data_IF_265417850372
#
_entry.id   IF_265417850372
#
_cell.length_a   1.000
_cell.length_b   1.000
_cell.length_c   1.000
_cell.angle_alpha   90.00
_cell.angle_beta   90.00
_cell.angle_gamma   90.00
#
_symmetry.space_group_name_H-M   'P 1'
#
loop_
_entity.id
_entity.type
_entity.pdbx_description
1 polymer ?
#
# COMPACT_ATOMS: atom_id res chain seq x y z
N UNK A 1 7.22 -25.62 38.80
CA UNK A 1 6.61 -23.95 38.17
C UNK A 1 7.63 -23.63 37.01
N UNK A 2 7.84 -23.78 36.05
CA UNK A 2 8.09 -23.39 34.98
C UNK A 2 7.06 -21.89 34.36
N UNK A 3 7.67 -21.26 34.57
CA UNK A 3 7.32 -19.48 34.14
C UNK A 3 7.11 -19.78 32.54
N UNK A 4 6.36 -19.95 32.05
CA UNK A 4 6.21 -19.66 30.58
C UNK A 4 6.33 -18.14 30.07
N UNK A 5 7.67 -18.00 29.79
CA UNK A 5 8.14 -16.74 29.43
C UNK A 5 6.71 -16.45 28.27
N UNK A 6 6.20 -15.37 28.60
CA UNK A 6 4.86 -14.93 27.38
C UNK A 6 5.72 -14.48 26.29
N UNK A 7 5.71 -15.00 25.55
CA UNK A 7 6.24 -14.74 24.06
C UNK A 7 6.21 -13.24 23.54
N UNK A 8 6.97 -12.56 23.74
CA UNK A 8 6.83 -10.85 23.72
C UNK A 8 6.16 -10.61 22.12
N UNK A 9 5.22 -10.37 21.87
CA UNK A 9 4.13 -10.39 21.00
C UNK A 9 4.56 -9.26 19.94
N UNK A 10 4.83 -7.88 20.64
CA UNK A 10 5.39 -6.86 20.02
C UNK A 10 6.74 -6.72 19.44
N UNK A 11 7.15 -6.76 18.14
CA UNK A 11 8.27 -6.54 17.57
C UNK A 11 8.70 -5.34 17.54
N UNK A 12 7.58 -4.26 16.78
CA UNK A 12 8.10 -2.91 17.03
C UNK A 12 7.80 -1.88 17.74
N UNK A 13 7.99 -1.49 18.85
CA UNK A 13 7.55 -0.29 19.53
C UNK A 13 8.23 1.29 19.19
N UNK A 14 7.25 1.69 19.77
CA UNK A 14 7.64 3.40 19.39
C UNK A 14 7.50 3.96 20.52
N UNK A 15 7.85 4.74 21.70
CA UNK A 15 7.79 5.32 22.40
C UNK A 15 7.86 7.05 22.22
N UNK A 16 6.59 8.22 22.50
CA UNK A 16 7.04 9.09 22.34
C UNK A 16 7.72 9.89 21.07
N UNK A 17 7.55 9.27 20.16
CA UNK A 17 8.59 9.25 18.97
C UNK A 17 8.02 10.73 18.20
N UNK A 18 9.27 11.44 18.37
CA UNK A 18 9.24 12.74 17.46
C UNK A 18 10.43 12.69 16.07
N UNK A 19 9.30 12.72 14.92
CA UNK A 19 10.26 12.98 13.58
C UNK A 19 10.44 14.34 13.10
N UNK A 20 11.39 14.20 12.16
CA UNK A 20 11.39 15.55 11.30
C UNK A 20 12.97 15.73 11.01
N UNK A 21 13.27 17.23 10.36
CA UNK A 21 14.60 18.02 9.83
C UNK A 21 15.19 18.80 10.82
N UNK A 22 16.68 18.52 10.88
CA UNK A 22 17.35 19.74 11.61
C UNK A 22 18.04 20.36 10.51
N UNK A 23 17.44 21.69 10.71
CA UNK A 23 17.63 23.19 9.65
C UNK A 23 19.20 23.54 10.69
N UNK A 24 20.38 23.64 10.58
CA UNK A 24 21.49 23.89 10.44
C UNK A 24 21.67 23.68 12.36
N UNK A 25 22.74 24.86 13.33
CA UNK A 25 22.29 24.42 14.53
C UNK A 25 21.11 24.58 15.55
N UNK A 26 20.48 25.26 15.24
CA UNK A 26 19.27 25.40 16.00
C UNK A 26 17.60 25.62 15.88
N UNK A 27 17.65 25.30 14.32
CA UNK A 27 16.23 24.69 13.98
C UNK A 27 16.13 23.38 13.91
N UNK A 28 14.60 23.15 14.05
CA UNK A 28 14.29 21.77 14.23
C UNK A 28 13.56 22.18 13.67
N UNK A 29 12.77 21.39 12.17
CA UNK A 29 11.15 21.09 11.38
C UNK A 29 10.85 19.75 12.19
N UNK A 30 9.75 19.77 13.04
CA UNK A 30 9.32 18.50 13.48
C UNK A 30 7.91 18.15 12.79
N UNK A 31 8.00 17.05 12.25
CA UNK A 31 6.71 16.79 11.15
C UNK A 31 5.78 16.31 12.17
N UNK A 32 5.97 15.08 12.59
CA UNK A 32 4.94 14.52 13.73
C UNK A 32 5.80 14.24 15.39
N UNK A 33 5.04 14.55 16.18
CA UNK A 33 5.25 14.22 17.83
C UNK A 33 4.27 13.61 17.89
N UNK A 34 4.62 12.68 19.08
CA UNK A 34 3.40 11.90 19.95
C UNK A 34 3.61 10.53 19.27
N UNK A 35 4.05 10.11 18.73
CA UNK A 35 4.00 8.62 17.48
C UNK A 35 4.84 7.28 18.76
N UNK A 36 3.11 7.13 18.93
CA UNK A 36 3.43 5.91 19.71
C UNK A 36 2.81 4.41 18.63
N UNK A 37 3.40 4.01 18.29
CA UNK A 37 2.90 2.56 17.12
C UNK A 37 3.78 1.24 17.85
N UNK A 38 2.69 0.21 17.52
CA UNK A 38 3.38 -1.43 17.74
C UNK A 38 3.20 -2.12 16.28
N UNK A 39 4.00 -2.89 16.25
CA UNK A 39 3.82 -4.07 14.99
C UNK A 39 4.21 -5.65 15.82
N UNK A 40 2.98 -6.49 15.67
CA UNK A 40 3.28 -7.49 16.62
C UNK A 40 3.88 -8.68 15.38
N UNK A 41 4.22 -10.20 15.75
CA UNK A 41 4.84 -10.67 15.28
C UNK A 41 3.38 -11.25 14.19
N UNK A 42 4.40 -12.05 12.97
CA UNK A 42 3.46 -12.25 11.83
C UNK A 42 2.34 -11.72 11.33
N UNK A 43 2.22 -10.00 11.79
CA UNK A 43 1.47 -8.99 11.37
C UNK A 43 1.88 -8.21 10.01
N UNK A 44 1.72 -7.92 8.68
CA UNK A 44 1.64 -6.84 8.16
C UNK A 44 0.67 -5.27 7.97
N UNK A 45 1.81 -4.31 8.38
CA UNK A 45 1.35 -3.26 8.48
C UNK A 45 1.59 -2.95 7.26
N UNK A 46 0.63 -1.66 6.77
CA UNK A 46 1.24 -0.29 5.51
C UNK A 46 0.73 0.66 6.47
N UNK A 47 1.66 1.49 5.95
CA UNK A 47 2.05 3.00 6.29
C UNK A 47 1.17 3.67 4.72
N UNK A 48 -0.07 4.57 5.28
CA UNK A 48 -0.68 5.32 4.07
C UNK A 48 -0.29 6.55 4.44
N UNK A 49 -0.79 7.46 3.47
CA UNK A 49 -0.66 8.86 3.55
C UNK A 49 -0.33 9.64 2.51
N UNK A 50 -1.42 11.17 2.68
CA UNK A 50 -1.09 11.81 1.29
C UNK A 50 0.52 11.90 1.11
N UNK A 51 1.20 12.35 0.03
CA UNK A 51 2.59 12.68 -0.21
C UNK A 51 3.04 14.04 0.92
N UNK A 52 4.54 13.84 1.11
CA UNK A 52 4.48 14.77 2.31
C UNK A 52 4.39 14.82 3.51
N UNK A 53 3.35 13.80 3.34
CA UNK A 53 3.05 13.77 5.48
C UNK A 53 4.29 13.23 6.06
N UNK A 54 5.03 12.91 5.71
CA UNK A 54 6.55 12.34 6.31
C UNK A 54 6.58 10.61 6.27
N UNK A 55 6.02 9.94 5.56
CA UNK A 55 6.06 8.22 5.97
C UNK A 55 6.95 7.75 5.41
N UNK A 56 8.41 8.57 4.53
CA UNK A 56 10.18 7.77 4.45
C UNK A 56 10.68 8.41 5.55
N UNK A 57 10.27 9.45 6.48
CA UNK A 57 11.03 10.00 7.34
C UNK A 57 10.37 9.29 8.74
N UNK A 58 9.59 8.75 8.84
CA UNK A 58 9.28 7.80 10.16
C UNK A 58 9.93 6.52 9.55
N UNK A 59 10.15 5.60 8.26
CA UNK A 59 10.74 4.75 8.05
C UNK A 59 11.61 5.07 8.34
N UNK A 60 12.94 5.71 7.75
CA UNK A 60 14.35 5.92 8.02
C UNK A 60 14.57 6.41 9.42
N UNK A 61 13.59 6.71 10.43
CA UNK A 61 14.09 6.94 11.97
C UNK A 61 13.32 5.34 12.40
N UNK A 62 12.56 4.89 12.18
CA UNK A 62 12.21 3.86 12.49
C UNK A 62 14.01 2.45 12.31
N UNK A 63 14.24 2.85 11.40
CA UNK A 63 15.05 1.54 10.68
C UNK A 63 16.67 2.57 11.39
N UNK A 64 16.58 3.59 12.25
CA UNK A 64 17.74 4.09 12.68
C UNK A 64 18.62 5.33 11.54
N UNK A 65 18.66 4.80 10.09
CA UNK A 65 19.06 5.57 8.83
C UNK A 65 19.21 7.02 9.86
N UNK A 66 18.14 7.40 10.25
CA UNK A 66 17.75 9.19 10.58
C UNK A 66 17.56 8.75 12.28
N UNK A 67 17.98 9.66 13.06
CA UNK A 67 18.35 10.06 14.32
C UNK A 67 17.10 11.03 14.54
N UNK A 68 16.31 10.43 15.70
CA UNK A 68 14.35 11.00 15.67
C UNK A 68 14.71 12.15 16.80
N UNK A 69 13.93 13.27 16.63
CA UNK A 69 14.05 14.63 17.42
C UNK A 69 13.63 14.24 18.93
N UNK A 70 13.30 12.95 19.15
CA UNK A 70 12.70 13.00 20.82
C UNK A 70 12.03 11.19 20.48
N UNK A 71 11.79 10.66 21.59
CA UNK A 71 11.38 9.45 22.26
C UNK A 71 12.26 8.73 21.00
N UNK A 72 12.29 7.19 21.29
CA UNK A 72 13.18 5.96 20.72
C UNK A 72 11.55 5.05 20.21
N UNK A 73 12.62 4.35 19.28
CA UNK A 73 11.94 2.92 18.41
C UNK A 73 12.95 1.65 18.99
N UNK A 74 12.14 0.64 19.80
CA UNK A 74 12.71 -0.44 20.00
C UNK A 74 11.98 -1.34 19.23
N UNK A 75 12.90 -2.60 18.31
CA UNK A 75 12.61 -3.93 18.16
C UNK A 75 13.16 -4.97 18.62
N UNK A 76 12.19 -6.13 18.78
CA UNK A 76 12.57 -6.89 19.93
C UNK A 76 12.62 -6.53 21.50
N UNK A 77 12.26 -5.15 21.73
CA UNK A 77 12.63 -4.51 23.19
C UNK A 77 13.69 -4.01 22.78
N UNK A 78 14.76 -4.24 22.55
CA UNK A 78 15.71 -3.46 22.18
C UNK A 78 15.87 -2.22 21.38
N UNK A 79 16.37 -0.64 21.83
CA UNK A 79 16.60 0.42 21.52
C UNK A 79 17.32 0.46 20.32
N UNK A 80 17.33 0.90 19.34
CA UNK A 80 17.82 1.06 17.77
C UNK A 80 18.79 2.34 17.88
N UNK A 81 18.65 3.31 18.65
CA UNK A 81 19.78 4.47 18.67
C UNK A 81 20.71 4.65 19.01
N UNK A 82 21.53 3.72 20.16
CA UNK A 82 22.32 3.45 20.41
C UNK A 82 23.16 2.06 20.14
N UNK A 83 22.82 1.27 19.25
CA UNK A 83 23.68 0.08 18.14
C UNK A 83 24.05 0.23 16.93
N UNK A 84 25.37 -0.50 17.32
CA UNK A 84 26.16 -0.21 15.61
C UNK A 84 25.22 -0.62 14.47
N UNK A 85 25.42 -0.16 12.92
CA UNK A 85 24.79 -1.09 12.21
C UNK A 85 24.56 -1.99 11.86
N UNK A 86 25.66 -3.10 12.75
CA UNK A 86 25.23 -4.74 12.35
C UNK A 86 24.59 -4.67 13.37
N UNK A 87 24.27 -4.43 14.04
CA UNK A 87 23.81 -5.35 15.06
C UNK A 87 21.68 -4.27 14.88
N UNK A 88 21.83 -3.49 14.18
CA UNK A 88 20.64 -2.42 13.39
C UNK A 88 20.10 -3.99 12.65
N UNK A 89 21.31 -4.24 11.44
CA UNK A 89 21.01 -5.36 10.52
C UNK A 89 20.85 -6.38 11.05
N UNK A 90 20.73 -6.99 11.89
CA UNK A 90 20.28 -8.15 12.89
C UNK A 90 18.86 -7.88 13.48
N UNK A 91 18.54 -6.96 13.34
CA UNK A 91 16.80 -6.56 14.21
C UNK A 91 16.07 -6.53 13.07
N UNK A 92 16.47 -5.62 11.69
CA UNK A 92 15.69 -5.45 11.00
C UNK A 92 16.26 -5.40 9.24
N UNK A 93 15.64 -5.61 8.68
CA UNK A 93 15.97 -5.28 7.18
C UNK A 93 14.97 -4.36 6.27
N UNK A 94 15.30 -3.80 5.12
CA UNK A 94 15.24 -2.63 4.51
C UNK A 94 14.93 -3.12 2.33
N UNK A 95 13.63 -2.65 2.11
CA UNK A 95 13.73 -2.51 0.63
C UNK A 95 13.44 -1.45 0.45
N UNK A 96 14.50 -1.25 -0.50
CA UNK A 96 14.11 0.85 -0.84
C UNK A 96 13.52 0.55 -2.13
N UNK A 97 12.86 1.73 -2.56
CA UNK A 97 12.37 1.59 -4.14
C UNK A 97 13.08 2.06 -5.31
N UNK A 98 14.36 2.43 -4.93
CA UNK A 98 15.62 2.73 -5.86
C UNK A 98 16.11 1.10 -6.47
N UNK A 99 15.97 1.44 -7.86
CA UNK A 99 16.20 0.77 -8.62
C UNK A 99 17.69 -0.18 -8.80
N UNK A 100 18.22 -1.24 -8.29
CA UNK A 100 19.69 -1.50 -8.34
C UNK A 100 20.24 -2.05 -9.07
N UNK A 101 21.27 -0.61 -9.95
CA UNK A 101 21.45 -1.05 -11.33
C UNK A 101 23.15 -1.95 -11.13
N UNK A 102 22.75 -3.24 -10.65
CA UNK A 102 24.32 -4.14 -11.00
C UNK A 102 24.12 -4.84 -12.17
N UNK A 103 24.79 -4.05 -13.47
CA UNK A 103 25.34 -5.09 -14.44
C UNK A 103 25.88 -6.41 -13.93
N UNK A 104 25.87 -7.46 -13.79
CA UNK A 104 26.43 -8.69 -13.73
C UNK A 104 26.56 -9.64 -12.44
N UNK A 105 25.15 -9.21 -11.67
CA UNK A 105 25.18 -10.21 -10.46
C UNK A 105 24.05 -10.75 -10.43
N UNK A 106 24.32 -12.38 -10.62
CA UNK A 106 23.36 -13.31 -10.22
C UNK A 106 22.00 -13.54 -9.47
N UNK A 107 21.09 -13.66 -9.27
CA UNK A 107 19.78 -13.32 -8.08
C UNK A 107 20.52 -14.18 -7.09
N UNK A 108 20.96 -15.36 -7.15
CA UNK A 108 21.84 -15.77 -5.69
C UNK A 108 22.75 -15.11 -5.22
N UNK A 109 23.83 -13.96 -5.96
CA UNK A 109 24.66 -13.25 -5.56
C UNK A 109 24.07 -12.12 -4.63
N UNK A 110 22.71 -11.73 -5.43
CA UNK A 110 21.96 -10.12 -4.75
C UNK A 110 21.14 -10.65 -3.37
N UNK A 111 20.69 -12.12 -3.48
CA UNK A 111 20.23 -12.51 -2.09
C UNK A 111 21.07 -12.80 -1.25
N UNK A 112 22.52 -13.16 -1.25
CA UNK A 112 23.82 -13.17 -0.36
C UNK A 112 23.89 -12.36 -0.35
N UNK A 113 23.82 -10.98 -0.35
CA UNK A 113 24.15 -10.03 0.22
C UNK A 113 23.12 -9.55 1.27
N UNK A 114 22.21 -10.14 1.67
CA UNK A 114 21.42 -10.57 2.73
C UNK A 114 22.08 -10.81 4.35
N UNK A 115 22.90 -11.71 3.51
CA UNK A 115 24.01 -12.47 5.09
C UNK A 115 25.17 -11.46 5.82
N UNK A 116 24.86 -10.52 5.11
CA UNK A 116 26.21 -9.75 5.08
C UNK A 116 25.95 -9.29 6.80
N UNK A 117 25.82 -8.87 7.35
CA UNK A 117 25.66 -8.89 8.63
C UNK A 117 25.94 -10.09 9.79
N UNK A 118 25.90 -11.36 8.96
CA UNK A 118 26.11 -12.74 9.62
C UNK A 118 27.67 -13.12 9.08
N UNK A 119 28.52 -13.06 8.03
CA UNK A 119 29.35 -13.01 7.67
C UNK A 119 30.74 -12.59 8.51
N UNK A 120 31.32 -13.13 8.39
CA UNK A 120 32.82 -12.89 9.41
C UNK A 120 33.34 -11.79 8.21
N UNK A 121 34.89 -10.67 8.78
CA UNK A 121 35.52 -9.71 7.56
C UNK A 121 35.94 -10.46 6.27
N UNK A 122 36.22 -11.77 6.47
CA UNK A 122 36.32 -12.55 4.74
C UNK A 122 35.31 -12.65 4.13
N UNK A 123 33.95 -12.47 4.24
CA UNK A 123 32.55 -12.50 3.73
C UNK A 123 32.88 -14.02 2.99
N UNK A 124 33.04 -15.02 3.95
CA UNK A 124 32.46 -16.54 3.48
C UNK A 124 31.26 -16.99 3.70
N UNK A 125 30.79 -17.66 2.91
CA UNK A 125 29.20 -17.85 3.63
C UNK A 125 29.73 -19.29 4.10
N UNK A 126 28.20 -19.78 5.11
CA UNK A 126 28.37 -20.94 5.67
C UNK A 126 27.60 -21.71 5.12
N UNK A 127 27.15 -23.27 5.58
CA UNK A 127 26.23 -23.84 5.02
C UNK A 127 24.84 -23.30 5.42
N UNK A 128 24.72 -22.74 6.51
CA UNK A 128 23.40 -22.25 7.21
C UNK A 128 23.06 -21.08 5.87
N UNK A 129 23.96 -20.16 6.16
CA UNK A 129 23.78 -19.17 5.04
C UNK A 129 23.36 -19.08 3.33
N UNK A 130 23.93 -20.72 3.30
CA UNK A 130 23.44 -21.01 2.02
C UNK A 130 22.10 -21.95 1.94
N UNK A 131 21.40 -22.23 2.87
CA UNK A 131 20.48 -22.21 3.68
C UNK A 131 19.22 -21.45 3.90
N UNK A 132 19.76 -20.47 4.19
CA UNK A 132 19.01 -19.17 4.53
C UNK A 132 18.67 -18.39 3.06
N UNK A 133 19.47 -18.53 2.04
CA UNK A 133 19.10 -17.89 0.74
C UNK A 133 18.85 -18.83 -0.14
N UNK A 134 19.01 -20.02 0.08
CA UNK A 134 17.95 -20.98 -0.73
C UNK A 134 16.78 -20.91 0.00
N UNK A 135 16.16 -20.89 1.09
CA UNK A 135 14.95 -21.10 1.72
C UNK A 135 13.99 -19.41 1.33
N UNK A 136 15.17 -18.69 1.11
CA UNK A 136 14.25 -17.13 0.69
C UNK A 136 14.33 -17.01 -0.54
N UNK A 137 15.00 -17.37 -1.30
CA UNK A 137 14.45 -18.04 -3.01
C UNK A 137 13.46 -18.57 -3.07
N UNK A 138 13.02 -19.83 -2.42
CA UNK A 138 11.87 -21.03 -2.42
C UNK A 138 10.85 -20.23 -2.14
N UNK A 139 10.48 -19.38 -0.86
CA UNK A 139 9.05 -18.82 -0.35
C UNK A 139 8.77 -17.76 -1.49
N UNK A 140 10.38 -17.07 -2.73
CA UNK A 140 9.38 -16.04 -3.26
C UNK A 140 9.43 -16.58 -4.86
N UNK A 141 9.46 -18.09 -4.75
CA UNK A 141 9.38 -18.75 -6.01
C UNK A 141 10.02 -18.53 -7.01
N UNK A 142 11.21 -18.34 -6.73
CA UNK A 142 12.42 -17.81 -7.46
C UNK A 142 13.69 -18.87 -7.76
N UNK A 143 13.91 -20.20 -7.08
CA UNK A 143 14.62 -20.88 -6.87
C UNK A 143 15.73 -20.96 -8.14
N UNK A 144 14.85 -21.32 -8.72
CA UNK A 144 15.37 -21.61 -10.40
C UNK A 144 16.07 -20.58 -10.98
N UNK A 145 15.88 -19.23 -10.65
CA UNK A 145 16.43 -18.22 -11.44
C UNK A 145 17.67 -18.25 -10.73
N UNK A 146 18.14 -18.96 -9.68
CA UNK A 146 19.31 -18.45 -8.84
C UNK A 146 20.95 -17.91 -9.64
N UNK A 147 20.93 -18.85 -10.74
CA UNK A 147 21.67 -19.01 -11.64
C UNK A 147 22.17 -17.39 -12.60
N UNK A 148 20.49 -17.00 -12.75
CA UNK A 148 20.19 -15.89 -14.06
C UNK A 148 21.04 -14.49 -13.49
N UNK A 149 21.09 -13.83 -14.29
CA UNK A 149 21.39 -12.46 -14.23
C UNK A 149 20.46 -11.40 -13.80
N UNK A 150 20.46 -10.87 -12.80
CA UNK A 150 19.51 -9.66 -12.57
C UNK A 150 18.90 -9.07 -13.78
N UNK A 151 19.45 -8.62 -15.00
CA UNK A 151 19.07 -7.52 -15.96
C UNK A 151 18.19 -8.62 -17.17
N UNK A 152 18.48 -9.63 -16.71
CA UNK A 152 17.45 -10.85 -17.22
C UNK A 152 16.06 -10.72 -17.08
N UNK A 153 16.12 -10.51 -15.71
CA UNK A 153 14.04 -10.09 -15.48
C UNK A 153 13.03 -9.42 -15.47
N UNK A 154 12.26 -9.10 -15.16
CA UNK A 154 11.21 -8.61 -15.35
C UNK A 154 11.34 -7.57 -14.16
N UNK A 155 10.65 -6.72 -14.01
CA UNK A 155 10.61 -5.78 -12.54
C UNK A 155 9.99 -6.66 -11.26
N UNK A 156 8.54 -7.08 -11.63
CA UNK A 156 8.16 -7.89 -10.69
C UNK A 156 9.13 -8.94 -10.25
N UNK A 157 9.89 -9.70 -10.73
CA UNK A 157 10.83 -10.43 -10.25
C UNK A 157 11.96 -9.90 -9.84
N UNK A 158 12.70 -8.84 -10.28
CA UNK A 158 13.70 -7.90 -9.48
C UNK A 158 13.23 -7.82 -8.33
N UNK A 159 11.59 -7.12 -8.42
CA UNK A 159 11.26 -6.84 -6.75
C UNK A 159 11.27 -8.34 -5.81
N UNK A 160 10.91 -9.66 -6.16
CA UNK A 160 10.91 -10.62 -5.53
C UNK A 160 12.53 -10.95 -4.83
N UNK A 161 13.43 -11.16 -5.59
CA UNK A 161 14.28 -11.10 -5.82
C UNK A 161 15.27 -10.04 -4.28
N UNK A 162 14.45 -8.60 -4.46
CA UNK A 162 15.00 -8.04 -3.20
C UNK A 162 14.11 -8.54 -1.67
N UNK A 163 12.84 -8.71 -2.03
CA UNK A 163 12.29 -9.27 -1.08
C UNK A 163 12.91 -10.75 -0.47
N UNK A 164 13.25 -11.41 -1.25
CA UNK A 164 14.64 -12.80 -1.22
C UNK A 164 15.43 -12.08 -0.60
N UNK A 165 16.09 -10.96 -0.97
CA UNK A 165 17.67 -10.55 0.03
C UNK A 165 17.23 -10.04 1.62
N UNK A 166 16.03 -9.84 1.80
CA UNK A 166 15.75 -9.11 3.02
C UNK A 166 15.05 -10.34 3.97
N UNK A 167 14.47 -11.36 3.17
CA UNK A 167 14.10 -12.37 3.97
C UNK A 167 15.34 -13.90 4.19
N UNK A 168 16.46 -13.34 3.87
CA UNK A 168 17.95 -14.11 3.56
C UNK A 168 18.36 -13.42 4.79
N UNK A 169 17.92 -12.24 4.72
CA UNK A 169 18.94 -11.41 6.55
C UNK A 169 18.30 -12.11 7.43
N UNK A 170 17.00 -12.87 7.56
CA UNK A 170 16.49 -12.94 8.85
C UNK A 170 16.22 -12.37 9.38
N UNK A 171 15.54 -11.32 9.84
CA UNK A 171 14.85 -10.03 10.63
C UNK A 171 13.95 -10.33 11.02
N UNK A 172 13.40 -10.03 12.27
CA UNK A 172 12.31 -10.48 13.09
C UNK A 172 11.05 -8.86 12.44
N UNK A 173 11.91 -7.66 12.00
CA UNK A 173 11.48 -6.84 11.30
C UNK A 173 11.43 -7.11 9.85
N UNK A 174 10.81 -6.56 8.95
CA UNK A 174 10.94 -6.34 7.51
C UNK A 174 10.48 -5.03 7.29
N UNK A 175 11.47 -3.78 6.53
CA UNK A 175 10.66 -2.70 6.31
C UNK A 175 10.77 -2.39 4.64
N UNK A 176 9.45 -2.07 3.63
CA UNK A 176 9.67 -2.21 2.23
C UNK A 176 9.14 -0.24 1.99
N UNK A 177 9.66 -0.10 1.15
CA UNK A 177 9.43 1.50 0.84
C UNK A 177 8.92 1.53 -0.62
N UNK A 178 7.76 1.54 -0.70
CA UNK A 178 6.91 1.70 -2.10
C UNK A 178 7.08 0.08 -2.55
N UNK A 179 6.73 -0.91 -2.18
CA UNK A 179 7.38 -2.14 -2.93
C UNK A 179 6.61 -2.56 -4.38
N UNK A 180 5.34 -1.55 -4.15
CA UNK A 180 4.82 -2.09 -5.58
C UNK A 180 5.25 -1.23 -6.97
N UNK A 181 6.04 0.07 -6.78
CA UNK A 181 6.13 1.13 -7.05
C UNK A 181 6.73 0.63 -9.19
N UNK A 182 6.13 0.92 -10.06
CA UNK A 182 6.50 0.39 -11.22
C UNK A 182 6.08 -0.56 -11.67
N UNK A 183 5.57 -1.41 -10.93
CA UNK A 183 4.95 -2.70 -11.30
C UNK A 183 3.32 -2.24 -12.22
N UNK A 184 2.83 -3.25 -13.01
CA UNK A 184 1.31 -3.25 -13.53
C UNK A 184 0.34 -4.01 -12.18
N UNK A 185 -0.64 -4.04 -12.47
CA UNK A 185 -1.71 -4.42 -11.64
C UNK A 185 -1.48 -6.02 -10.97
N UNK A 186 -1.34 -6.82 -12.24
CA UNK A 186 -1.23 -7.90 -11.90
C UNK A 186 0.44 -8.52 -10.64
N UNK A 187 1.01 -7.51 -10.93
CA UNK A 187 2.58 -8.03 -10.08
C UNK A 187 2.38 -7.33 -8.63
N UNK A 188 1.76 -5.98 -8.60
CA UNK A 188 1.24 -5.41 -7.79
C UNK A 188 0.89 -6.13 -6.55
N UNK A 189 -0.44 -6.55 -7.39
CA UNK A 189 -1.71 -7.57 -6.32
C UNK A 189 -0.45 -9.09 -5.86
N UNK A 190 0.17 -9.56 -6.52
CA UNK A 190 0.98 -10.58 -6.37
C UNK A 190 2.25 -10.58 -5.18
N UNK A 191 2.80 -9.09 -5.13
CA UNK A 191 3.74 -8.81 -4.40
C UNK A 191 3.03 -8.48 -3.03
N UNK A 192 1.68 -8.27 -2.82
CA UNK A 192 1.52 -7.67 -1.85
C UNK A 192 0.91 -9.22 -1.29
N UNK A 193 0.00 -10.17 -1.56
CA UNK A 193 -0.33 -11.06 -1.27
C UNK A 193 1.10 -12.23 -1.07
N UNK A 194 2.03 -11.65 -1.38
CA UNK A 194 3.69 -12.37 -1.40
C UNK A 194 3.47 -12.38 0.59
N UNK A 195 3.61 -10.47 0.34
CA UNK A 195 4.13 -9.83 1.45
C UNK A 195 3.27 -10.36 2.67
N UNK A 196 1.72 -10.51 2.55
CA UNK A 196 1.04 -10.95 3.51
C UNK A 196 1.02 -12.76 3.97
N UNK A 197 1.88 -13.44 2.75
CA UNK A 197 1.97 -14.86 2.75
C UNK A 197 3.35 -15.08 3.73
N UNK A 198 3.99 -14.29 3.57
CA UNK A 198 5.71 -14.21 4.31
C UNK A 198 5.46 -13.90 6.07
N UNK A 199 4.53 -12.58 6.03
CA UNK A 199 4.35 -12.21 7.49
C UNK A 199 3.74 -13.87 8.36
N UNK A 200 2.79 -14.04 8.07
CA UNK A 200 2.35 -15.23 8.36
C UNK A 200 2.70 -16.67 8.56
N UNK A 201 3.56 -17.14 7.44
CA UNK A 201 4.02 -18.13 7.22
C UNK A 201 5.54 -18.03 8.12
N UNK A 202 6.12 -17.03 7.62
CA UNK A 202 7.42 -16.79 8.84
C UNK A 202 7.12 -16.25 10.43
N UNK A 203 6.39 -15.63 10.45
CA UNK A 203 6.31 -14.87 11.45
C UNK A 203 6.92 -13.96 12.22
N UNK A 204 7.55 -13.08 11.07
CA UNK A 204 7.71 -11.97 11.25
C UNK A 204 6.78 -11.19 10.53
N UNK A 205 7.45 -9.49 11.23
CA UNK A 205 6.42 -8.04 11.25
C UNK A 205 6.91 -7.66 9.21
N UNK A 206 6.18 -7.25 8.85
CA UNK A 206 6.23 -6.77 7.73
C UNK A 206 5.57 -4.96 7.81
N UNK A 207 6.21 -4.12 7.79
CA UNK A 207 5.97 -2.72 7.53
C UNK A 207 6.08 -2.31 6.10
N UNK A 208 5.40 -2.09 5.40
CA UNK A 208 5.36 -1.43 4.17
C UNK A 208 4.75 0.01 3.75
N UNK A 209 5.35 0.78 3.19
CA UNK A 209 4.65 2.34 2.80
C UNK A 209 4.00 1.76 1.48
N UNK A 210 3.08 2.31 1.28
CA UNK A 210 2.41 1.97 -0.15
C UNK A 210 1.25 3.40 -0.37
N UNK A 211 0.90 3.95 -1.67
CA UNK A 211 0.21 4.67 -2.01
C UNK A 211 -1.25 4.25 -2.52
N UNK A 212 -1.24 2.55 -2.68
CA UNK A 212 -2.51 1.75 -3.10
C UNK A 212 -3.54 1.67 -1.99
N UNK A 213 -4.86 2.32 -1.80
CA UNK A 213 -5.13 2.14 -0.82
C UNK A 213 -5.94 1.12 -1.00
N UNK A 214 -6.52 0.72 -2.04
CA UNK A 214 -7.15 -0.71 -2.11
C UNK A 214 -7.04 -1.65 -2.06
N UNK A 215 -5.30 -2.25 -2.43
CA UNK A 215 -4.70 -3.11 -2.28
C UNK A 215 -4.20 -3.45 -0.09
N UNK A 216 -4.19 -2.20 -0.12
CA UNK A 216 -3.38 -2.30 1.23
C UNK A 216 -5.17 -2.21 2.33
N UNK A 217 -6.12 -2.43 1.70
CA UNK A 217 -7.48 -2.19 2.76
C UNK A 217 -7.63 -3.73 2.44
N UNK A 218 -7.21 -4.67 1.54
CA UNK A 218 -7.47 -6.46 1.16
C UNK A 218 -6.34 -6.48 1.63
N UNK A 219 -5.47 -6.51 1.70
CA UNK A 219 -4.27 -7.19 2.66
C UNK A 219 -3.36 -7.18 3.44
N UNK A 220 -3.49 -6.00 4.02
CA UNK A 220 -2.91 -5.02 5.44
C UNK A 220 -3.59 -6.10 6.82
N UNK A 221 -3.44 -6.57 7.80
CA UNK A 221 -3.51 -7.00 9.04
C UNK A 221 -4.15 -5.52 9.28
N UNK A 222 -3.30 -4.48 9.65
CA UNK A 222 -3.05 -2.69 9.79
C UNK A 222 -2.65 -1.76 9.24
N UNK A 223 -3.47 -0.89 9.03
CA UNK A 223 -3.10 0.56 8.95
C UNK A 223 -2.91 1.31 9.49
N UNK A 224 -1.67 2.32 9.17
CA UNK A 224 -0.78 3.19 9.71
C UNK A 224 -1.23 4.52 8.86
N UNK A 225 -2.15 5.29 9.59
CA UNK A 225 -2.59 6.59 8.71
C UNK A 225 -2.10 7.68 8.65
N UNK A 226 -1.38 8.38 7.96
CA UNK A 226 -0.06 9.48 8.16
C UNK A 226 -0.95 10.78 7.63
N UNK A 227 -1.05 12.10 8.06
CA UNK A 227 -1.51 13.18 7.70
C UNK A 227 -0.48 14.42 8.54
N UNK A 228 0.08 15.08 7.82
CA UNK A 228 0.71 16.17 8.72
C UNK A 228 0.04 16.86 9.43
N UNK A 229 0.54 17.17 10.54
CA UNK A 229 0.29 17.57 11.86
C UNK A 229 -1.10 17.08 12.42
N UNK A 230 -1.28 15.83 11.96
CA UNK A 230 -2.10 15.15 12.96
C UNK A 230 -1.47 13.64 13.71
N UNK A 231 -2.14 13.00 14.85
CA UNK A 231 -1.56 12.01 15.44
C UNK A 231 -2.08 10.76 14.31
N UNK A 232 -1.20 9.77 14.38
CA UNK A 232 -1.45 8.38 12.97
C UNK A 232 -2.43 7.89 13.74
N UNK A 233 -3.08 7.33 13.34
CA UNK A 233 -4.40 6.48 13.22
C UNK A 233 -3.95 5.39 12.76
N UNK A 234 -4.02 4.33 14.06
CA UNK A 234 -4.42 3.17 13.37
C UNK A 234 -5.40 2.08 13.89
N UNK A 235 -5.52 1.34 12.75
CA UNK A 235 -6.77 0.06 13.13
C UNK A 235 -6.84 -0.95 11.95
N UNK A 236 -7.56 -1.77 11.93
CA UNK A 236 -7.66 -2.67 11.24
C UNK A 236 -8.18 -1.52 9.98
N UNK A 237 -8.05 -2.10 8.89
CA UNK A 237 -8.82 -1.35 7.40
C UNK A 237 -10.44 -1.39 7.73
N UNK A 238 -10.96 -2.27 8.17
CA UNK A 238 -12.39 -1.91 8.19
C UNK A 238 -12.96 -0.63 8.98
N UNK A 239 -11.99 -0.61 10.30
CA UNK A 239 -12.41 0.03 11.59
C UNK A 239 -11.99 1.58 10.91
N UNK A 240 -11.37 1.46 10.29
CA UNK A 240 -10.40 2.92 9.15
C UNK A 240 -11.67 3.52 8.65
N UNK A 241 -12.04 2.65 8.00
CA UNK A 241 -13.36 2.47 6.67
C UNK A 241 -14.51 3.22 7.58
N UNK A 242 -15.26 2.31 8.73
CA UNK A 242 -16.12 2.44 9.02
C UNK A 242 -16.18 4.12 9.66
N UNK A 243 -15.16 4.57 10.26
CA UNK A 243 -14.90 5.37 11.30
C UNK A 243 -15.11 6.91 10.68
N UNK A 244 -14.51 6.89 9.30
CA UNK A 244 -14.28 7.54 8.94
C UNK A 244 -12.47 8.32 8.58
N UNK A 245 -12.15 7.47 9.30
CA UNK A 245 -10.49 8.26 9.13
C UNK A 245 -9.88 8.37 7.76
N UNK A 246 -10.10 7.53 6.35
CA UNK A 246 -9.51 7.35 5.24
C UNK A 246 -9.83 8.45 4.62
N UNK A 247 -11.36 8.92 4.84
CA UNK A 247 -11.93 10.05 4.31
C UNK A 247 -11.27 11.37 4.49
N UNK A 248 -11.20 11.40 6.08
CA UNK A 248 -10.36 12.45 6.77
C UNK A 248 -9.31 12.50 6.23
N UNK A 249 -8.32 11.86 6.36
CA UNK A 249 -7.01 11.84 6.36
C UNK A 249 -6.51 12.39 4.43
N UNK A 250 -7.48 11.24 3.55
CA UNK A 250 -7.04 11.69 2.31
C UNK A 250 -8.30 12.90 1.69
N UNK A 251 -8.88 13.73 2.47
CA UNK A 251 -9.82 14.33 1.77
C UNK A 251 -9.17 15.76 0.73
N UNK A 252 -10.03 15.75 -0.48
CA UNK A 252 -10.20 16.49 -1.18
C UNK A 252 -11.52 16.63 -1.91
N UNK A 253 -11.47 18.29 -2.41
CA UNK A 253 -12.23 18.77 -3.67
C UNK A 253 -12.76 17.96 -4.40
N UNK A 254 -11.62 17.20 -4.81
CA UNK A 254 -11.79 16.62 -6.17
C UNK A 254 -12.04 15.33 -6.56
N UNK A 255 -12.13 14.60 -4.99
CA UNK A 255 -12.35 13.21 -4.99
C UNK A 255 -13.37 12.70 -3.65
N UNK A 256 -14.47 11.81 -3.61
CA UNK A 256 -14.67 11.72 -2.39
C UNK A 256 -14.28 9.92 -2.00
N UNK A 257 -14.23 9.78 -0.84
CA UNK A 257 -13.81 8.13 -0.46
C UNK A 257 -15.42 6.95 -0.17
N UNK A 258 -15.70 6.33 -1.11
CA UNK A 258 -17.06 5.80 -0.84
C UNK A 258 -16.82 4.43 0.18
N UNK A 259 -17.40 4.20 1.06
CA UNK A 259 -16.96 3.62 2.03
C UNK A 259 -17.64 2.54 1.82
N UNK A 260 -18.79 2.27 1.02
CA UNK A 260 -19.14 1.14 0.21
C UNK A 260 -18.83 0.26 -0.59
N UNK A 261 -17.81 1.19 -1.26
CA UNK A 261 -17.19 0.35 -2.08
C UNK A 261 -15.53 0.00 -1.70
N UNK A 262 -15.07 0.64 -0.84
CA UNK A 262 -13.74 0.93 0.13
C UNK A 262 -12.60 2.03 -0.97
N UNK A 263 -13.37 2.62 -2.35
CA UNK A 263 -12.49 3.17 -3.58
C UNK A 263 -13.10 4.80 -3.21
N UNK A 264 -11.85 5.80 -3.94
CA UNK A 264 -11.70 6.98 -4.56
C UNK A 264 -12.97 6.99 -5.52
N UNK A 265 -14.03 7.87 -5.62
CA UNK A 265 -14.62 8.53 -6.79
C UNK A 265 -14.70 9.98 -6.92
N UNK A 266 -14.20 10.25 -7.68
CA UNK A 266 -14.41 11.62 -8.73
C UNK A 266 -15.22 12.19 -8.67
N UNK A 267 -14.89 13.97 -7.82
CA UNK A 267 -16.26 14.37 -7.82
C UNK A 267 -15.97 15.38 -8.71
N UNK A 268 -17.26 15.00 -9.60
CA UNK A 268 -17.69 16.23 -10.47
C UNK A 268 -18.79 17.11 -10.27
N UNK A 269 -18.48 17.97 -10.88
CA UNK A 269 -19.81 19.20 -11.09
C UNK A 269 -20.96 19.00 -11.55
N UNK A 270 -22.38 18.97 -10.60
CA UNK A 270 -23.84 18.59 -11.38
C UNK A 270 -24.33 19.22 -11.38
N UNK A 271 -24.07 19.15 -13.38
CA UNK A 271 -25.03 19.78 -14.32
C UNK A 271 -26.72 19.83 -14.50
N UNK A 272 -27.17 18.60 -14.39
CA UNK A 272 -28.61 18.24 -14.34
C UNK A 272 -28.76 16.31 -13.41
N UNK A 273 -29.51 16.42 -13.23
CA UNK A 273 -30.59 15.15 -12.74
C UNK A 273 -30.97 14.19 -13.86
N UNK A 274 -30.44 12.76 -13.82
CA UNK A 274 -31.14 11.96 -15.01
C UNK A 274 -31.22 10.63 -13.86
N UNK A 275 -32.36 10.08 -14.09
CA UNK A 275 -33.01 8.77 -13.24
C UNK A 275 -32.31 7.57 -14.45
N UNK A 276 -31.82 7.06 -13.42
CA UNK A 276 -31.64 5.77 -13.68
C UNK A 276 -31.93 4.78 -13.42
N UNK A 277 -33.11 3.45 -14.36
CA UNK A 277 -33.68 2.56 -13.90
C UNK A 277 -33.49 1.44 -14.14
N UNK A 278 -32.87 0.11 -13.14
CA UNK A 278 -32.37 -1.09 -13.60
C UNK A 278 -31.54 -1.52 -12.64
N UNK A 279 -30.96 -2.50 -12.30
CA UNK A 279 -30.13 -3.30 -11.45
C UNK A 279 -28.61 -3.66 -11.48
N UNK A 280 -27.89 -4.05 -10.63
CA UNK A 280 -26.42 -4.69 -10.82
C UNK A 280 -25.72 -4.17 -11.38
N UNK A 281 -24.96 -4.69 -12.82
CA UNK A 281 -24.00 -4.12 -13.00
C UNK A 281 -23.81 -3.21 -14.06
N UNK A 282 -24.99 -3.73 -15.53
CA UNK A 282 -25.61 -2.19 -15.73
C UNK A 282 -25.58 -1.11 -15.44
N UNK A 283 -26.45 -1.14 -14.26
CA UNK A 283 -26.65 0.04 -13.69
C UNK A 283 -25.60 0.90 -13.00
N UNK A 284 -24.61 0.44 -12.59
CA UNK A 284 -23.42 0.65 -11.97
C UNK A 284 -22.27 1.34 -12.65
N UNK A 285 -22.11 0.63 -13.80
CA UNK A 285 -21.36 1.53 -15.02
C UNK A 285 -21.76 2.60 -15.85
N UNK A 286 -23.52 2.51 -15.93
CA UNK A 286 -24.54 3.62 -16.81
C UNK A 286 -24.03 4.64 -15.47
N UNK A 287 -24.27 4.48 -14.41
CA UNK A 287 -24.25 5.75 -13.66
C UNK A 287 -22.90 6.42 -13.33
N UNK A 288 -21.57 5.35 -13.19
CA UNK A 288 -20.56 5.56 -13.74
C UNK A 288 -19.96 6.90 -14.89
N UNK A 289 -20.48 6.16 -15.97
CA UNK A 289 -20.14 6.74 -17.20
C UNK A 289 -21.12 8.23 -17.51
N UNK A 290 -22.44 8.71 -16.90
CA UNK A 290 -23.19 9.49 -16.61
C UNK A 290 -22.87 10.72 -15.53
N UNK A 291 -22.27 10.04 -14.48
CA UNK A 291 -21.58 10.56 -13.28
C UNK A 291 -20.02 11.28 -14.25
N UNK A 292 -18.90 10.87 -15.09
CA UNK A 292 -18.37 11.07 -15.45
C UNK A 292 -18.79 12.18 -16.48
N UNK A 293 -19.53 12.59 -16.99
CA UNK A 293 -20.53 13.40 -17.90
C UNK A 293 -20.81 14.90 -16.90
N UNK A 294 -20.85 14.56 -15.71
CA UNK A 294 -21.31 15.65 -14.48
C UNK A 294 -22.84 15.82 -14.45
N UNK A 295 -23.83 14.40 -15.19
CA UNK A 295 -25.04 14.05 -14.28
C UNK A 295 -24.70 13.81 -13.21
N UNK A 296 -26.09 14.18 -12.47
CA UNK A 296 -26.65 13.97 -10.77
C UNK A 296 -27.26 12.60 -11.20
N UNK A 297 -27.23 11.01 -11.26
CA UNK A 297 -27.75 10.07 -10.96
C UNK A 297 -28.71 9.66 -9.81
N UNK A 298 -29.94 9.45 -10.02
CA UNK A 298 -30.95 9.11 -8.96
C UNK A 298 -31.55 8.32 -9.49
N UNK A 299 -32.03 7.18 -8.32
CA UNK A 299 -33.34 5.76 -8.77
C UNK A 299 -34.47 6.08 -8.87
N UNK A 300 -35.25 7.86 -8.08
CA UNK A 300 -35.69 8.07 -7.66
C UNK A 300 -36.07 9.00 -8.96
N UNK A 301 -37.71 9.29 -9.36
CA UNK A 301 -38.28 10.15 -10.04
C UNK A 301 -37.48 11.37 -9.94
N UNK A 302 -36.88 11.83 -10.97
CA UNK A 302 -36.78 13.43 -10.55
C UNK A 302 -36.23 13.51 -12.66
N UNK A 303 -36.40 14.68 -12.52
CA UNK A 303 -35.69 15.54 -13.86
C UNK A 303 -36.67 14.83 -15.12
N UNK A 304 -36.65 15.48 -16.45
CA UNK A 304 -37.09 15.39 -17.80
C UNK A 304 -36.80 14.50 -18.27
N UNK A 305 -35.97 13.51 -17.90
CA UNK A 305 -34.49 12.27 -18.65
C UNK A 305 -34.91 11.22 -17.81
N UNK A 306 -34.86 9.70 -18.09
CA UNK A 306 -34.74 8.91 -17.68
C UNK A 306 -34.55 7.90 -18.29
N UNK A 307 -33.35 6.95 -17.84
CA UNK A 307 -32.65 5.92 -18.43
C UNK A 307 -33.39 4.48 -18.30
N UNK A 308 -33.70 3.70 -18.65
CA UNK A 308 -34.40 2.52 -18.60
C UNK A 308 -33.46 1.35 -18.88
N UNK A 309 -32.63 0.50 -18.14
CA UNK A 309 -31.89 -0.50 -18.31
C UNK A 309 -32.31 -1.81 -19.20
N UNK A 310 -31.96 -2.35 -20.19
CA UNK A 310 -32.55 -3.60 -20.40
C UNK A 310 -31.50 -4.35 -20.30
N UNK A 311 -31.34 -5.32 -19.25
CA UNK A 311 -30.58 -6.25 -19.47
C UNK A 311 -29.73 -7.93 -20.18
N UNK A 312 -31.25 -8.29 -20.48
CA UNK A 312 -31.27 -9.20 -21.22
C UNK A 312 -30.69 -8.87 -23.01
N UNK A 313 -30.80 -7.62 -23.64
CA UNK A 313 -30.18 -7.62 -24.32
C UNK A 313 -29.23 -6.23 -24.69
N UNK A 314 -28.48 -5.74 -23.31
CA UNK A 314 -27.58 -5.31 -23.04
C UNK A 314 -27.57 -3.58 -24.52
N UNK A 315 -29.29 -3.14 -24.13
CA UNK A 315 -29.81 -2.25 -24.32
C UNK A 315 -30.05 -1.06 -23.32
N UNK A 316 -30.07 0.41 -23.45
CA UNK A 316 -30.38 1.56 -23.03
C UNK A 316 -31.83 2.24 -23.91
N UNK A 317 -32.52 2.32 -22.96
CA UNK A 317 -34.44 2.79 -23.48
C UNK A 317 -33.72 4.68 -22.66
N UNK A 318 -33.77 5.37 -23.44
CA UNK A 318 -33.41 6.90 -22.93
C UNK A 318 -35.09 7.38 -23.14
N UNK A 319 -35.65 8.25 -21.96
CA UNK A 319 -37.16 8.45 -21.73
C UNK A 319 -37.21 9.64 -21.39
N UNK A 320 -37.38 10.63 -22.82
CA UNK A 320 -37.39 12.00 -22.59
C UNK A 320 -38.76 12.73 -23.04
N UNK A 321 -39.53 13.49 -22.81
CA UNK A 321 -40.59 14.07 -23.59
C UNK A 321 -41.63 13.50 -24.36
N UNK A 322 -41.53 12.53 -23.97
CA UNK A 322 -42.34 11.46 -24.29
C UNK A 322 -41.71 10.67 -25.75
N UNK A 323 -40.47 11.13 -26.15
CA UNK A 323 -39.53 10.36 -26.69
C UNK A 323 -38.88 9.39 -26.15
N UNK A 324 -38.97 8.08 -26.77
CA UNK A 324 -38.24 6.86 -26.50
C UNK A 324 -37.29 6.58 -27.22
N UNK A 325 -35.67 6.63 -26.57
CA UNK A 325 -34.48 6.44 -28.12
C UNK A 325 -34.08 4.87 -27.53
N UNK A 326 -33.72 4.50 -28.40
CA UNK A 326 -32.86 3.20 -27.78
C UNK A 326 -31.25 3.29 -28.48
N UNK A 327 -30.17 3.13 -27.44
CA UNK A 327 -28.88 2.53 -27.16
C UNK A 327 -28.57 1.35 -27.04
N UNK A 328 -27.27 1.18 -27.90
CA UNK A 328 -27.32 -0.75 -27.68
C UNK A 328 -25.60 -0.25 -27.37
N UNK A 329 -24.94 0.92 -26.69
CA UNK A 329 -23.71 1.23 -26.02
C UNK A 329 -23.79 2.34 -24.94
N UNK A 330 -22.97 2.42 -23.40
CA UNK A 330 -23.13 3.34 -23.22
C UNK A 330 -22.37 4.66 -24.04
N UNK A 331 -21.59 4.32 -24.99
CA UNK A 331 -21.09 5.17 -25.57
C UNK A 331 -22.33 6.62 -26.69
N UNK A 332 -23.10 5.38 -27.25
CA UNK A 332 -24.40 6.38 -28.05
C UNK A 332 -25.33 6.62 -27.00
N UNK A 333 -25.69 6.62 -26.08
CA UNK A 333 -26.34 6.61 -24.59
C UNK A 333 -25.63 7.98 -24.50
N UNK A 334 -24.30 8.78 -23.92
CA UNK A 334 -23.69 9.40 -23.80
C UNK A 334 -23.79 10.54 -25.06
N UNK A 335 -23.77 9.94 -26.17
CA UNK A 335 -23.56 10.57 -27.44
C UNK A 335 -25.08 11.38 -27.68
N UNK A 336 -25.92 10.95 -27.43
CA UNK A 336 -27.57 10.92 -27.39
C UNK A 336 -27.81 12.38 -26.19
N UNK A 337 -27.17 11.79 -25.13
CA UNK A 337 -27.69 13.11 -23.79
C UNK A 337 -26.62 13.89 -24.43
N UNK A 338 -25.34 14.06 -24.80
CA UNK A 338 -24.54 15.71 -25.11
C UNK A 338 -25.53 16.45 -26.03
N UNK A 339 -26.20 15.92 -27.44
CA UNK A 339 -26.67 16.86 -28.11
C UNK A 339 -27.74 17.58 -27.40
N UNK A 340 -28.11 17.76 -26.18
CA UNK A 340 -28.94 18.31 -25.45
C UNK A 340 -28.52 19.17 -24.29
N UNK A 341 -27.45 18.68 -24.69
CA UNK A 341 -26.49 19.77 -23.46
C UNK A 341 -25.95 21.40 -23.99
N UNK A 342 -26.03 21.35 -25.17
CA UNK A 342 -25.38 22.56 -26.13
C UNK A 342 -27.04 23.38 -26.51
N UNK A 343 -27.99 23.15 -25.87
CA UNK A 343 -28.97 23.87 -26.03
C UNK A 343 -29.82 25.12 -24.57
N UNK A 344 -29.58 24.88 -23.79
CA UNK A 344 -30.11 24.91 -22.33
C UNK A 344 -28.97 25.99 -21.79
#
# INVERSE_FOLDING_TARGET
MSEIKEVQKDILVTQDLSIGYKQGKKEQLCLLSDINLTIRRGEMVCLLGPNGAGKSTLMRTIAGIQSPLAGYTLVEGIPIRDRNFKEIAQLLSIVLTERINVGNLTVYHIVSLGRHPYTSWMGRLSEEDNDKIKGALEQVGLLHYADHFINQLSDGERQRVMIAKALAQDTPLIMLDEPTAHLDLPNRVDIMRLLHRLARETNKAILLSTHELDLALQAADVIWLMARGQTIKVGAPEDLVLNGSIEETFHNKSFIFDRKTGNFIMNYQKKQIIQVLGNDVMGFWTQRALSREGYQVTCEEAGNCSVKLLEDTMEWEIHRNGEVKKCRSIQELLAYLRTFLVFD
#
